data_IF_590889703810
#
_entry.id   IF_590889703810
#
_cell.length_a   1.000
_cell.length_b   1.000
_cell.length_c   1.000
_cell.angle_alpha   90.00
_cell.angle_beta   90.00
_cell.angle_gamma   90.00
#
_symmetry.space_group_name_H-M   'P 1'
#
loop_
_entity.id
_entity.type
_entity.pdbx_description
1 polymer ?
#
# COMPACT_ATOMS: atom_id res chain seq x y z
N UNK A 1 -6.18 -10.72 2.08
CA UNK A 1 -5.49 -11.92 1.47
C UNK A 1 -4.64 -12.25 0.41
N UNK A 2 -3.19 -12.68 0.84
CA UNK A 2 -2.31 -12.46 -0.07
C UNK A 2 -2.07 -11.33 -0.51
N UNK A 3 -1.83 -10.06 0.28
CA UNK A 3 -1.63 -8.86 -0.08
C UNK A 3 0.29 -9.38 0.63
N UNK A 4 1.10 -9.17 -0.47
CA UNK A 4 2.63 -9.25 0.30
C UNK A 4 3.07 -7.77 0.24
N UNK A 5 3.62 -7.50 1.62
CA UNK A 5 4.33 -6.32 1.97
C UNK A 5 5.96 -6.53 2.30
N UNK A 6 6.48 -5.66 1.71
CA UNK A 6 7.99 -5.82 1.08
C UNK A 6 8.23 -4.49 1.52
N UNK A 7 8.76 -4.32 3.22
CA UNK A 7 9.85 -2.91 3.37
C UNK A 7 9.13 -2.00 3.47
N UNK A 8 7.60 -1.64 3.42
CA UNK A 8 6.69 -0.41 3.41
C UNK A 8 6.27 -0.25 4.75
N UNK A 9 5.58 1.45 4.91
CA UNK A 9 5.15 1.84 5.62
C UNK A 9 3.38 1.54 5.52
N UNK A 10 2.36 1.65 6.47
CA UNK A 10 1.16 1.76 6.06
C UNK A 10 0.54 2.36 6.96
N UNK A 11 0.42 3.59 7.14
CA UNK A 11 -0.78 4.19 8.30
C UNK A 11 -2.15 3.85 8.36
N UNK A 12 -2.35 4.76 9.83
CA UNK A 12 -3.83 4.25 9.93
C UNK A 12 -4.62 4.47 9.29
N UNK A 13 -5.85 3.35 9.34
CA UNK A 13 -6.52 3.32 8.89
C UNK A 13 -6.71 3.60 7.18
N UNK A 14 -5.06 3.01 6.38
CA UNK A 14 -5.32 2.76 5.09
C UNK A 14 -5.68 0.85 4.74
N UNK A 15 -6.38 1.23 3.73
CA UNK A 15 -6.99 0.28 3.05
C UNK A 15 -6.05 -0.67 1.93
N UNK A 16 -4.96 -1.89 2.48
CA UNK A 16 -4.69 -2.85 1.12
C UNK A 16 -5.84 -3.72 0.79
N UNK A 17 -5.74 -3.70 -0.54
CA UNK A 17 -6.26 -4.37 -1.18
C UNK A 17 -6.22 -6.02 -1.26
N UNK A 18 -6.85 -7.16 -1.61
CA UNK A 18 -6.15 -8.60 -1.58
C UNK A 18 -5.41 -8.49 -2.99
N UNK A 19 -4.23 -9.23 -2.98
CA UNK A 19 -3.28 -10.00 -3.98
C UNK A 19 -2.36 -8.64 -4.42
N UNK A 20 -2.42 -7.39 -3.30
CA UNK A 20 -1.84 -5.99 -3.46
C UNK A 20 0.02 -7.13 -3.27
N UNK A 21 0.85 -6.01 -3.82
CA UNK A 21 2.04 -6.39 -3.53
C UNK A 21 2.59 -4.91 -3.39
N UNK A 22 3.27 -4.74 -2.18
CA UNK A 22 4.00 -3.23 -2.22
C UNK A 22 5.26 -3.81 -1.63
N UNK A 23 6.32 -3.14 -2.62
CA UNK A 23 7.84 -3.12 -2.43
C UNK A 23 8.39 -2.39 -1.82
N UNK A 24 9.98 -2.24 -1.65
CA UNK A 24 10.48 -1.39 -0.67
C UNK A 24 10.15 -0.12 -0.71
N UNK A 25 10.20 0.59 0.61
CA UNK A 25 9.81 2.40 0.68
C UNK A 25 8.78 2.68 0.22
N UNK A 26 7.72 1.98 0.06
CA UNK A 26 6.11 2.38 -0.33
C UNK A 26 5.57 2.84 1.20
N UNK A 27 5.28 3.85 1.54
CA UNK A 27 4.18 4.45 2.00
C UNK A 27 2.81 5.02 1.58
N UNK A 28 2.22 4.39 2.43
CA UNK A 28 0.59 4.46 2.36
C UNK A 28 -0.38 5.48 3.45
N UNK A 29 -0.51 6.38 3.57
CA UNK A 29 -1.01 7.36 4.13
C UNK A 29 -2.09 6.96 4.88
N UNK A 30 -2.13 7.87 5.76
CA UNK A 30 -3.79 7.43 6.23
C UNK A 30 -4.90 7.32 5.30
N UNK A 31 -5.74 6.89 5.51
CA UNK A 31 -6.90 6.73 4.94
C UNK A 31 -6.30 6.47 3.37
N UNK A 32 -5.21 6.42 2.99
CA UNK A 32 -5.46 5.94 1.42
C UNK A 32 -5.32 4.22 1.17
N UNK A 33 -5.82 3.88 -0.01
CA UNK A 33 -5.95 2.89 -0.66
C UNK A 33 -5.46 2.10 -1.98
N UNK A 34 -4.98 0.74 -1.55
CA UNK A 34 -4.15 0.76 -2.40
C UNK A 34 -5.40 -0.65 -3.31
N UNK A 35 -5.36 -0.73 -4.09
CA UNK A 35 -6.47 -2.04 -4.95
C UNK A 35 -6.44 -3.38 -4.60
N UNK A 36 -7.33 -3.95 -4.82
CA UNK A 36 -6.86 -5.53 -5.59
C UNK A 36 -6.03 -5.96 -6.33
N UNK A 37 -5.02 -6.70 -6.24
CA UNK A 37 -4.32 -7.38 -7.06
C UNK A 37 -3.30 -5.84 -7.48
N UNK A 38 -2.71 -5.25 -6.67
CA UNK A 38 -2.08 -3.80 -7.60
C UNK A 38 -0.53 -4.16 -7.14
N UNK A 39 0.23 -3.40 -8.20
CA UNK A 39 1.75 -3.73 -7.99
C UNK A 39 2.21 -2.34 -7.54
N UNK A 40 2.79 -1.79 -6.38
CA UNK A 40 3.16 -0.38 -5.82
C UNK A 40 4.09 -0.56 -5.85
N UNK A 41 4.98 0.64 -6.99
CA UNK A 41 6.57 0.11 -6.91
C UNK A 41 7.56 0.99 -5.93
N UNK A 42 8.81 0.83 -5.83
CA UNK A 42 9.14 1.03 -4.62
C UNK A 42 9.02 2.38 -4.52
N UNK A 43 9.60 3.11 -3.29
CA UNK A 43 9.16 4.73 -2.61
C UNK A 43 8.10 5.51 -3.12
N UNK A 44 7.20 4.62 -3.05
CA UNK A 44 6.15 5.20 -3.94
C UNK A 44 5.07 5.44 -2.36
N UNK A 45 4.67 7.03 -2.55
CA UNK A 45 3.30 7.41 -1.76
C UNK A 45 2.21 7.18 -2.34
N UNK A 46 1.29 6.57 -1.53
CA UNK A 46 0.04 6.89 -1.48
C UNK A 46 -0.77 7.72 -0.62
N UNK A 47 -0.99 8.62 -1.13
CA UNK A 47 -1.81 10.18 -0.68
C UNK A 47 -3.12 9.80 0.34
N UNK A 48 -2.96 10.50 1.45
CA UNK A 48 -4.48 10.12 2.52
C UNK A 48 -5.87 10.83 1.23
N UNK A 49 -6.88 9.95 1.54
CA UNK A 49 -7.92 9.39 0.91
C UNK A 49 -8.14 9.64 -0.64
N UNK A 50 -6.44 8.80 -0.99
CA UNK A 50 -7.00 7.87 -2.50
C UNK A 50 -6.78 6.49 -3.17
#
# INVERSE_FOLDING_TARGET
HSAVLHGCTVEDEAFVGMGATLLDGVVVEKHGMVAAGALVKQNTRIPSGE
#
